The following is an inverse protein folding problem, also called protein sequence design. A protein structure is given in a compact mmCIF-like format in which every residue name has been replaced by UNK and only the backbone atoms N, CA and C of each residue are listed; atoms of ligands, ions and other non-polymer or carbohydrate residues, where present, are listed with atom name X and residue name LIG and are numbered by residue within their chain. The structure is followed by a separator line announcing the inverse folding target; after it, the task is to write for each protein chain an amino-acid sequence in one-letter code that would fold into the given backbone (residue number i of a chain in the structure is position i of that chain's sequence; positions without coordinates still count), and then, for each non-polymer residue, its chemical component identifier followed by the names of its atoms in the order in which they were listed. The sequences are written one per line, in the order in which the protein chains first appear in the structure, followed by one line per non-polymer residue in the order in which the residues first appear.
data_IF_339516291903
#
_entry.id   IF_339516291903
#
_cell.length_a   1.000
_cell.length_b   1.000
_cell.length_c   1.000
_cell.angle_alpha   90.00
_cell.angle_beta   90.00
_cell.angle_gamma   90.00
#
_symmetry.space_group_name_H-M   'P 1'
#
loop_
_entity.id
_entity.type
_entity.pdbx_description
1 polymer ?
#
# COMPACT_ATOMS: atom_id res chain seq x y z
N UNK A 1 13.16 16.37 -19.90
CA UNK A 1 12.95 16.98 -18.93
C UNK A 1 11.55 16.95 -19.19
N UNK A 2 10.44 16.93 -17.71
CA UNK A 2 8.97 16.84 -17.68
C UNK A 2 8.72 18.42 -17.03
N UNK A 3 7.55 18.68 -18.24
CA UNK A 3 6.83 20.38 -17.88
C UNK A 3 6.60 20.70 -16.72
N UNK A 4 6.99 21.84 -16.23
CA UNK A 4 6.42 22.14 -14.39
C UNK A 4 5.19 21.95 -14.24
N UNK A 5 4.18 22.29 -15.08
CA UNK A 5 2.85 22.10 -15.22
C UNK A 5 2.41 20.73 -14.66
N UNK A 6 3.01 19.98 -15.42
CA UNK A 6 3.35 18.20 -15.14
C UNK A 6 3.26 17.91 -13.78
N UNK A 7 4.38 18.20 -13.23
CA UNK A 7 5.33 17.70 -12.14
C UNK A 7 4.37 17.59 -10.73
N UNK A 8 4.30 16.47 -10.33
CA UNK A 8 3.68 16.73 -8.69
C UNK A 8 4.51 16.70 -7.79
N UNK A 9 5.04 17.64 -7.34
CA UNK A 9 6.26 18.21 -6.58
C UNK A 9 6.60 17.22 -5.29
N UNK A 10 5.30 17.06 -4.89
CA UNK A 10 5.28 16.74 -3.56
C UNK A 10 5.17 15.10 -3.12
N UNK A 11 5.63 14.20 -4.36
CA UNK A 11 5.88 13.40 -4.19
C UNK A 11 7.31 12.57 -3.73
N UNK A 12 7.24 11.51 -2.90
CA UNK A 12 8.49 11.44 -1.82
C UNK A 12 8.33 12.08 -0.81
N UNK A 13 7.78 13.20 -0.58
CA UNK A 13 7.54 13.86 0.74
C UNK A 13 6.70 13.80 1.83
N UNK A 14 5.68 12.99 1.09
CA UNK A 14 4.24 12.92 2.22
C UNK A 14 4.73 12.38 3.27
N UNK A 15 5.30 11.02 2.98
CA UNK A 15 5.54 10.01 4.06
C UNK A 15 6.64 10.43 5.48
N UNK A 16 7.32 11.59 4.99
CA UNK A 16 8.22 12.53 5.86
C UNK A 16 7.07 13.27 6.79
N UNK A 17 6.71 14.08 5.71
CA UNK A 17 5.07 15.34 6.20
C UNK A 17 4.30 14.87 6.90
N UNK A 18 3.95 13.63 7.05
CA UNK A 18 2.86 13.02 7.68
C UNK A 18 3.00 12.48 8.82
N UNK A 19 4.75 12.50 9.00
CA UNK A 19 5.12 11.65 10.63
C UNK A 19 4.65 10.35 10.07
N UNK A 20 5.22 9.66 8.73
CA UNK A 20 4.91 7.62 8.80
C UNK A 20 6.43 7.78 8.64
N UNK A 21 7.60 8.44 8.12
CA UNK A 21 8.80 8.09 8.52
C UNK A 21 9.74 9.12 8.79
N UNK A 22 10.60 8.86 9.80
CA UNK A 22 11.49 9.37 10.21
C UNK A 22 12.72 10.12 9.31
N UNK A 23 12.75 8.99 8.11
CA UNK A 23 13.97 9.55 6.77
C UNK A 23 13.39 10.95 6.52
N UNK A 24 14.21 11.98 6.01
CA UNK A 24 13.85 12.89 5.36
C UNK A 24 14.64 13.25 4.22
N UNK A 25 13.98 12.85 3.29
CA UNK A 25 14.14 12.76 1.74
C UNK A 25 14.99 14.05 1.48
N UNK A 26 16.44 13.85 0.39
CA UNK A 26 17.40 15.16 -0.06
C UNK A 26 16.70 16.27 -0.02
N UNK A 27 15.55 16.15 -1.06
CA UNK A 27 14.54 16.84 -1.90
C UNK A 27 13.68 17.77 -0.79
N UNK A 28 13.77 17.55 0.13
CA UNK A 28 13.31 18.52 1.31
C UNK A 28 14.40 19.72 1.64
N UNK A 29 14.27 20.83 1.33
CA UNK A 29 15.64 21.73 1.69
C UNK A 29 15.79 21.92 3.35
N UNK A 30 16.83 22.12 3.65
CA UNK A 30 17.44 22.28 4.99
C UNK A 30 16.63 23.13 5.23
N UNK A 31 16.12 24.07 5.63
CA UNK A 31 15.24 24.82 6.22
C UNK A 31 14.00 24.27 6.70
N UNK A 32 13.70 23.36 5.51
CA UNK A 32 12.15 22.80 6.08
C UNK A 32 12.05 21.79 7.28
N UNK A 33 11.42 22.36 8.67
CA UNK A 33 11.24 21.60 9.39
C UNK A 33 9.79 21.00 9.58
N UNK A 34 9.79 19.84 9.69
CA UNK A 34 8.04 19.21 10.12
C UNK A 34 7.66 19.67 11.24
N UNK A 35 6.34 20.10 11.44
CA UNK A 35 6.08 20.76 12.43
C UNK A 35 6.08 19.21 13.51
N UNK A 36 6.38 19.47 14.84
CA UNK A 36 6.61 18.65 16.09
C UNK A 36 5.64 17.40 16.43
N UNK A 37 4.42 18.34 16.04
CA UNK A 37 3.07 17.24 16.30
C UNK A 37 2.84 16.05 14.66
N UNK A 38 3.76 16.36 13.97
CA UNK A 38 3.72 14.97 12.89
C UNK A 38 5.27 14.69 12.90
N UNK A 39 5.94 14.15 14.54
CA UNK A 39 7.53 13.78 15.35
C UNK A 39 6.60 12.11 15.17
N UNK A 40 7.18 11.10 14.51
CA UNK A 40 6.69 9.97 14.65
C UNK A 40 6.85 9.30 16.13
N UNK A 41 7.64 9.94 16.88
CA UNK A 41 7.40 9.23 18.30
C UNK A 41 6.14 9.84 18.93
N UNK A 42 6.05 11.36 18.53
CA UNK A 42 4.99 11.57 19.03
C UNK A 42 3.65 10.73 18.66
N UNK A 43 3.41 11.06 17.39
CA UNK A 43 2.16 9.73 17.00
C UNK A 43 1.73 8.44 17.69
N UNK A 44 3.34 8.13 17.28
CA UNK A 44 3.57 6.53 18.48
C UNK A 44 2.77 6.94 19.53
N UNK A 45 3.30 8.15 20.78
CA UNK A 45 2.98 7.96 21.74
C UNK A 45 1.31 8.43 22.00
N UNK A 46 0.83 9.03 21.02
CA UNK A 46 -0.82 9.50 20.59
C UNK A 46 -1.42 7.77 20.52
N UNK A 47 -0.69 7.22 19.73
CA UNK A 47 -1.67 5.80 19.32
C UNK A 47 -1.42 4.84 20.81
N UNK A 48 -0.50 4.66 21.38
CA UNK A 48 0.31 3.56 22.47
C UNK A 48 -1.06 4.46 23.36
N UNK A 49 -1.68 5.60 23.81
CA UNK A 49 -2.28 6.40 24.41
C UNK A 49 -3.50 5.82 24.11
N UNK A 50 -4.18 5.78 23.26
CA UNK A 50 -5.59 5.29 22.67
C UNK A 50 -5.29 3.73 22.75
N UNK A 51 -4.30 3.13 22.26
CA UNK A 51 -4.47 1.92 22.21
C UNK A 51 -4.52 1.15 24.01
N UNK A 52 -3.96 1.91 24.88
CA UNK A 52 -3.63 1.32 26.30
C UNK A 52 -5.07 1.54 26.73
N UNK A 53 -6.05 2.80 26.57
CA UNK A 53 -7.22 3.42 26.75
C UNK A 53 -8.01 2.31 26.30
N UNK A 54 -8.01 1.82 25.36
CA UNK A 54 -8.87 0.76 24.49
C UNK A 54 -8.84 -0.63 24.81
N UNK A 55 -7.96 -1.10 25.90
CA UNK A 55 -7.46 -2.31 26.09
C UNK A 55 -7.79 -2.39 27.44
N UNK A 56 -7.53 -1.40 28.57
CA UNK A 56 -8.08 -0.83 29.66
C UNK A 56 -10.09 -1.24 29.48
N UNK A 57 -10.43 -0.28 28.54
CA UNK A 57 -12.02 -0.41 28.50
C UNK A 57 -12.66 -1.66 28.11
N UNK A 58 -11.56 -2.88 26.97
CA UNK A 58 -12.18 -3.52 26.99
C UNK A 58 -12.18 -4.88 28.45
N UNK A 59 -11.30 -4.35 29.17
CA UNK A 59 -11.23 -5.73 30.59
C UNK A 59 -12.22 -4.94 31.37
N UNK A 60 -12.39 -3.97 31.91
CA UNK A 60 -13.33 -3.82 32.29
C UNK A 60 -14.86 -4.13 32.71
N UNK A 61 -15.64 -4.98 33.61
CA UNK A 61 -17.06 -5.40 33.30
C UNK A 61 -17.92 -4.20 33.00
N UNK A 62 -18.79 -5.02 32.13
CA UNK A 62 -19.68 -3.53 31.45
C UNK A 62 -20.94 -3.31 32.30
N UNK A 63 -20.94 -3.70 33.77
CA UNK A 63 -21.93 -3.87 34.25
C UNK A 63 -22.21 -1.91 34.44
N UNK A 64 -23.61 -1.98 34.52
CA UNK A 64 -23.92 -0.18 34.63
C UNK A 64 -23.47 0.35 35.79
N UNK A 65 -23.97 -0.30 36.63
CA UNK A 65 -24.40 -0.02 38.26
C UNK A 65 -22.75 0.61 38.75
N UNK A 66 -22.03 -0.07 38.43
CA UNK A 66 -20.48 -0.23 39.22
C UNK A 66 -19.45 0.66 38.67
N UNK A 67 -19.61 0.86 37.40
CA UNK A 67 -18.47 1.44 36.15
C UNK A 67 -18.50 2.38 35.13
N UNK A 68 -20.55 2.93 35.17
CA UNK A 68 -19.91 4.33 34.16
C UNK A 68 -19.73 5.37 34.57
N UNK A 69 -19.18 5.79 35.86
CA UNK A 69 -18.05 6.56 35.63
C UNK A 69 -16.73 6.98 34.95
N UNK A 70 -15.76 5.67 35.16
CA UNK A 70 -14.53 4.98 34.41
C UNK A 70 -15.10 4.96 33.02
N UNK A 71 -16.33 4.82 32.13
CA UNK A 71 -15.76 4.98 30.98
C UNK A 71 -15.94 6.23 30.80
N UNK A 72 -16.65 6.89 31.18
CA UNK A 72 -17.32 8.70 30.69
C UNK A 72 -15.49 9.14 30.96
N UNK A 73 -15.00 8.51 32.29
CA UNK A 73 -13.78 9.30 32.15
C UNK A 73 -12.57 8.82 31.55
N UNK A 74 -12.87 7.55 30.89
CA UNK A 74 -12.20 7.14 29.55
C UNK A 74 -12.52 7.61 28.41
N UNK A 75 -13.37 8.49 28.38
CA UNK A 75 -14.03 9.03 27.25
C UNK A 75 -14.64 7.59 26.01
N UNK A 76 -15.35 6.44 26.66
CA UNK A 76 -15.98 5.51 25.88
C UNK A 76 -17.14 5.60 25.40
N UNK A 77 -17.39 6.39 23.86
CA UNK A 77 -18.18 6.48 23.55
C UNK A 77 -18.42 5.14 23.01
N UNK A 78 -18.15 4.19 22.92
CA UNK A 78 -18.89 3.06 22.33
C UNK A 78 -18.64 2.01 23.54
N UNK A 79 -18.86 2.18 24.60
CA UNK A 79 -19.94 1.84 25.96
C UNK A 79 -21.40 2.90 25.68
N UNK A 80 -21.47 4.11 25.30
CA UNK A 80 -22.33 4.70 25.53
C UNK A 80 -23.27 4.22 24.19
N UNK A 81 -23.01 3.74 22.95
CA UNK A 81 -23.35 3.05 22.22
C UNK A 81 -23.87 1.27 21.57
N UNK A 82 -23.49 0.72 23.65
CA UNK A 82 -23.84 -0.52 23.81
C UNK A 82 -22.99 -1.73 22.98
N UNK A 83 -21.68 -1.31 22.48
CA UNK A 83 -21.14 -1.98 21.71
C UNK A 83 -19.35 -2.14 22.23
N UNK A 84 -19.04 -1.38 23.40
CA UNK A 84 -18.18 -1.65 24.15
C UNK A 84 -16.80 -2.59 23.58
N UNK A 85 -17.34 -3.73 23.96
CA UNK A 85 -16.38 -4.76 24.02
C UNK A 85 -16.06 -4.70 22.21
N UNK A 86 -16.74 -5.43 21.44
CA UNK A 86 -16.56 -5.14 20.02
C UNK A 86 -15.88 -4.06 19.51
N UNK A 87 -16.17 -2.66 19.76
CA UNK A 87 -16.04 -1.53 18.97
C UNK A 87 -14.23 -1.30 19.74
N UNK A 88 -14.45 -1.82 21.39
CA UNK A 88 -12.70 -1.42 21.33
C UNK A 88 -11.83 -2.56 21.08
N UNK A 89 -12.44 -3.82 20.67
CA UNK A 89 -11.21 -4.82 19.99
C UNK A 89 -11.13 -4.14 18.75
N UNK A 90 -11.74 -3.63 17.49
CA UNK A 90 -11.81 -3.07 16.67
C UNK A 90 -11.02 -2.33 16.71
N UNK A 91 -10.84 -1.30 18.07
CA UNK A 91 -9.75 -0.18 17.89
C UNK A 91 -8.81 -0.58 18.13
N UNK A 92 -8.62 -1.20 18.64
CA UNK A 92 -7.11 -2.01 19.35
C UNK A 92 -6.57 -2.46 17.66
N UNK A 93 -6.89 -3.34 16.99
CA UNK A 93 -6.88 -3.76 15.93
C UNK A 93 -6.43 -2.59 15.12
N UNK A 94 -6.94 -1.78 14.96
CA UNK A 94 -6.97 -0.30 13.91
C UNK A 94 -5.54 0.90 14.23
N UNK A 95 -5.66 0.74 15.59
CA UNK A 95 -4.13 1.37 16.27
C UNK A 95 -3.19 0.78 16.31
N UNK A 96 -3.18 -0.76 16.23
CA UNK A 96 -2.10 -1.62 15.79
C UNK A 96 -1.14 -1.35 14.57
N UNK A 97 -2.31 -1.22 13.66
CA UNK A 97 -1.98 -0.47 12.38
C UNK A 97 -0.98 0.20 11.77
N UNK A 98 -1.41 1.61 12.56
CA UNK A 98 -0.29 2.60 12.93
C UNK A 98 0.71 2.52 13.43
N UNK A 99 0.44 1.74 14.72
CA UNK A 99 2.25 1.37 15.94
C UNK A 99 2.66 0.20 14.99
N UNK A 100 2.32 -0.58 14.40
CA UNK A 100 3.04 -1.89 13.72
C UNK A 100 4.14 -0.83 12.38
N UNK A 101 3.57 -0.13 11.53
CA UNK A 101 3.85 1.01 10.87
C UNK A 101 5.22 1.75 10.89
N UNK A 102 4.29 2.51 12.05
CA UNK A 102 5.51 3.72 11.96
C UNK A 102 6.84 2.74 13.26
N UNK A 103 6.67 1.73 13.77
CA UNK A 103 7.69 0.62 14.63
C UNK A 103 8.57 0.31 13.52
N UNK A 104 7.70 -0.38 11.78
CA UNK A 104 8.47 -0.90 10.75
C UNK A 104 9.57 0.03 10.36
N UNK A 105 8.68 1.71 10.16
CA UNK A 105 9.71 2.28 9.62
C UNK A 105 10.61 3.09 10.36
N UNK A 106 10.41 3.14 11.52
CA UNK A 106 11.85 3.92 12.43
C UNK A 106 12.67 2.66 12.72
N UNK A 107 12.45 0.99 12.63
CA UNK A 107 13.49 0.14 12.67
C UNK A 107 13.90 0.10 10.90
N UNK A 108 13.36 0.44 10.24
CA UNK A 108 13.93 0.60 8.68
C UNK A 108 15.06 1.47 9.08
N UNK A 109 14.71 3.06 9.42
CA UNK A 109 15.61 4.18 9.80
C UNK A 109 16.78 3.91 10.39
N UNK A 110 16.69 3.05 11.65
CA UNK A 110 17.65 2.69 12.46
C UNK A 110 18.39 1.96 11.70
N UNK A 111 18.26 0.65 10.86
CA UNK A 111 19.02 -0.10 10.54
C UNK A 111 19.90 0.60 9.08
N UNK A 112 19.60 1.95 8.73
CA UNK A 112 19.64 2.61 7.46
C UNK A 112 18.97 2.32 6.29
N UNK A 113 18.21 1.57 6.44
CA UNK A 113 17.54 1.20 5.45
C UNK A 113 16.33 2.47 4.45
N UNK A 114 16.75 2.49 3.83
CA UNK A 114 15.97 4.01 3.21
C UNK A 114 14.81 4.04 2.35
N UNK A 115 14.13 4.20 2.08
CA UNK A 115 12.77 3.92 1.55
C UNK A 115 12.94 4.35 0.17
N UNK A 116 13.87 3.08 -0.47
CA UNK A 116 14.51 3.25 -2.19
C UNK A 116 13.15 3.12 -3.06
N UNK A 117 11.81 2.69 -2.80
CA UNK A 117 10.71 3.04 -4.00
C UNK A 117 10.94 4.36 -4.32
N UNK A 118 10.68 5.52 -3.29
CA UNK A 118 10.43 6.77 -3.48
C UNK A 118 11.95 7.40 -4.70
N UNK A 119 12.74 6.76 -4.86
CA UNK A 119 13.99 7.31 -5.59
C UNK A 119 13.31 7.06 -7.09
N UNK A 120 12.82 5.94 -7.07
CA UNK A 120 12.36 5.48 -8.37
C UNK A 120 11.11 6.29 -9.14
N UNK A 121 10.51 7.15 -8.37
CA UNK A 121 9.82 8.08 -8.13
C UNK A 121 9.83 9.39 -8.31
N UNK A 122 11.25 9.80 -8.00
CA UNK A 122 11.39 11.36 -7.98
C UNK A 122 11.38 11.78 -9.22
N UNK A 123 11.15 11.13 -10.45
CA UNK A 123 11.08 11.92 -11.27
C UNK A 123 9.53 12.19 -11.93
N UNK A 124 8.60 11.95 -10.68
CA UNK A 124 7.10 12.21 -11.27
C UNK A 124 7.64 13.59 -10.45
N UNK A 125 7.89 14.37 -9.48
CA UNK A 125 8.47 15.49 -9.03
C UNK A 125 9.46 16.11 -9.76
N UNK A 126 9.62 15.84 -10.97
CA UNK A 126 10.96 16.82 -11.70
C UNK A 126 12.40 16.44 -11.31
N UNK A 127 12.40 15.93 -10.45
CA UNK A 127 13.87 15.74 -9.50
C UNK A 127 14.93 14.62 -10.35
N UNK A 128 14.47 13.93 -11.02
CA UNK A 128 14.88 13.20 -12.31
C UNK A 128 14.56 12.75 -13.42
N UNK A 129 15.12 12.52 -15.03
CA UNK A 129 14.35 12.40 -16.07
C UNK A 129 13.89 11.09 -15.82
N UNK A 130 12.74 10.93 -16.64
CA UNK A 130 12.32 9.34 -16.72
C UNK A 130 13.27 8.35 -17.23
N UNK A 131 14.00 8.72 -17.97
CA UNK A 131 14.54 7.80 -18.58
C UNK A 131 15.86 7.18 -17.13
N UNK A 132 16.09 7.93 -16.81
CA UNK A 132 17.00 7.59 -15.15
C UNK A 132 16.44 6.54 -14.72
N UNK A 133 14.83 6.66 -14.35
CA UNK A 133 13.75 5.90 -13.85
C UNK A 133 13.71 4.60 -14.59
N UNK A 134 14.30 4.56 -16.14
CA UNK A 134 13.90 3.44 -17.34
C UNK A 134 12.24 3.12 -17.50
N UNK A 135 11.69 4.55 -18.18
CA UNK A 135 10.34 4.80 -18.53
C UNK A 135 10.89 5.74 -19.65
N UNK A 136 10.83 5.61 -20.74
CA UNK A 136 11.00 6.59 -21.92
C UNK A 136 9.76 6.74 -22.42
N UNK A 137 8.40 6.05 -22.46
CA UNK A 137 7.35 6.41 -23.39
C UNK A 137 6.60 7.66 -22.89
N UNK A 138 6.50 8.72 -23.12
CA UNK A 138 6.45 9.50 -22.85
C UNK A 138 4.66 9.47 -22.35
N UNK A 139 3.99 8.40 -23.57
CA UNK A 139 2.02 8.54 -23.35
C UNK A 139 1.97 7.27 -21.93
N UNK A 140 3.28 6.69 -21.04
CA UNK A 140 3.00 6.10 -19.89
C UNK A 140 3.23 6.62 -18.82
N UNK A 141 4.70 7.93 -19.56
CA UNK A 141 5.13 9.21 -18.22
C UNK A 141 3.64 9.80 -17.64
N UNK A 142 2.97 10.29 -19.26
CA UNK A 142 1.79 11.40 -18.81
C UNK A 142 0.60 10.42 -18.06
N UNK A 143 0.83 9.35 -18.12
CA UNK A 143 -0.97 8.69 -17.76
C UNK A 143 -0.41 8.55 -16.37
N UNK A 144 1.11 8.08 -16.04
CA UNK A 144 1.86 7.95 -14.53
C UNK A 144 1.26 9.52 -13.50
N UNK A 145 1.77 10.01 -14.40
CA UNK A 145 1.79 11.73 -13.88
C UNK A 145 0.19 11.90 -13.37
N UNK A 146 -0.84 11.55 -14.53
CA UNK A 146 -2.24 12.17 -14.22
C UNK A 146 -2.65 11.25 -12.76
N UNK A 147 -2.29 9.73 -13.09
CA UNK A 147 -2.85 9.11 -11.80
C UNK A 147 -2.43 9.16 -10.59
N UNK A 148 -1.00 9.85 -10.04
CA UNK A 148 -0.18 9.88 -9.58
C UNK A 148 -1.11 11.46 -8.98
N UNK A 149 -1.55 12.23 -9.73
CA UNK A 149 -1.75 13.61 -8.96
C UNK A 149 -2.97 13.26 -8.42
N UNK A 150 -4.39 12.78 -9.25
CA UNK A 150 -5.53 12.34 -8.35
C UNK A 150 -5.45 11.61 -7.43
N UNK A 151 -4.16 10.41 -7.05
CA UNK A 151 -4.16 9.68 -6.16
C UNK A 151 -4.14 10.92 -4.85
N UNK A 152 -3.03 11.44 -4.84
CA UNK A 152 -2.38 12.52 -4.24
C UNK A 152 -3.80 13.78 -3.52
N UNK A 153 -4.29 14.44 -4.60
CA UNK A 153 -5.25 14.98 -4.09
C UNK A 153 -6.42 13.77 -3.07
N UNK A 154 -7.01 12.79 -3.96
CA UNK A 154 -7.70 11.88 -2.58
C UNK A 154 -6.86 11.76 -1.75
N UNK A 155 -5.74 11.09 -1.33
CA UNK A 155 -4.77 10.93 -0.16
C UNK A 155 -5.36 11.77 0.77
N UNK A 156 -4.71 13.55 0.21
CA UNK A 156 -5.20 14.56 1.32
C UNK A 156 -6.36 14.97 1.79
N UNK A 157 -7.32 14.71 0.91
CA UNK A 157 -8.96 14.83 1.48
C UNK A 157 -9.09 13.76 2.32
N UNK A 158 -8.74 12.51 1.85
CA UNK A 158 -9.66 11.42 2.96
C UNK A 158 -8.86 11.18 4.16
N UNK A 159 -7.69 11.79 4.35
CA UNK A 159 -6.97 11.83 5.39
C UNK A 159 -7.52 12.91 6.22
N UNK A 160 -7.83 14.22 5.82
CA UNK A 160 -8.54 14.93 6.76
C UNK A 160 -9.81 15.04 6.46
N UNK A 161 -10.92 13.92 6.37
CA UNK A 161 -12.07 13.68 6.22
C UNK A 161 -12.38 12.77 7.21
N UNK A 162 -11.20 11.42 7.49
CA UNK A 162 -11.28 10.69 8.57
C UNK A 162 -10.91 11.55 10.05
N UNK A 163 -10.26 12.22 10.16
CA UNK A 163 -9.87 12.92 11.39
C UNK A 163 -11.17 13.62 11.44
N UNK A 164 -11.74 14.76 11.26
CA UNK A 164 -13.18 15.14 11.26
C UNK A 164 -14.34 13.78 11.69
N UNK A 165 -14.45 12.97 10.62
CA UNK A 165 -15.44 11.29 10.80
C UNK A 165 -15.35 11.01 12.17
N UNK A 166 -13.99 10.48 12.39
CA UNK A 166 -14.02 10.00 13.75
C UNK A 166 -14.21 11.18 14.90
N UNK A 167 -13.86 12.36 15.24
CA UNK A 167 -14.16 13.47 16.27
C UNK A 167 -15.97 13.30 16.33
N UNK A 168 -16.50 13.32 15.34
CA UNK A 168 -18.38 13.11 15.10
C UNK A 168 -18.29 11.95 15.84
N UNK A 169 -17.82 10.62 15.45
CA UNK A 169 -18.08 9.56 15.53
C UNK A 169 -17.90 9.44 17.08
N UNK A 170 -17.55 9.79 17.41
CA UNK A 170 -17.09 9.68 19.42
C UNK A 170 -17.66 10.52 20.03
N UNK A 171 -17.79 12.18 19.58
CA UNK A 171 -18.35 13.11 20.44
C UNK A 171 -19.54 13.06 20.45
N UNK A 172 -20.81 12.78 19.39
CA UNK A 172 -21.50 13.06 19.38
C UNK A 172 -22.39 11.58 20.31
N UNK A 173 -22.54 10.25 20.37
CA UNK A 173 -22.50 9.52 21.87
C UNK A 173 -22.53 10.03 22.84
N UNK A 174 -21.47 11.03 22.95
CA UNK A 174 -20.75 10.92 24.40
C UNK A 174 -21.65 12.58 25.00
N UNK A 175 -22.32 13.35 23.95
CA UNK A 175 -22.84 14.10 23.88
C UNK A 175 -24.63 14.05 24.55
N UNK A 176 -24.70 13.23 23.87
CA UNK A 176 -26.31 12.44 24.50
C UNK A 176 -26.09 11.67 25.87
N UNK A 177 -24.72 10.59 25.84
CA UNK A 177 -24.91 9.98 26.83
C UNK A 177 -24.51 10.92 28.23
N UNK A 178 -23.91 11.83 28.50
CA UNK A 178 -23.01 12.62 29.16
C UNK A 178 -23.53 13.87 29.22
N UNK A 179 -23.56 13.91 30.92
CA UNK A 179 -23.80 15.66 31.68
C UNK A 179 -23.14 16.39 30.72
N UNK A 180 -23.19 18.08 30.38
CA UNK A 180 -22.15 18.49 30.11
C UNK A 180 -21.04 19.10 30.68
N UNK A 181 -20.67 18.81 31.80
CA UNK A 181 -19.59 18.76 32.57
C UNK A 181 -18.78 17.79 32.28
N UNK A 182 -19.41 16.52 32.57
CA UNK A 182 -18.53 15.00 32.09
C UNK A 182 -18.17 15.47 30.47
N UNK A 183 -19.12 15.72 29.63
CA UNK A 183 -18.43 16.06 28.30
C UNK A 183 -17.42 16.69 28.02
N UNK A 184 -17.21 17.86 28.62
CA UNK A 184 -16.44 19.02 28.38
C UNK A 184 -15.40 18.72 29.30
N UNK A 185 -15.40 18.08 30.52
CA UNK A 185 -13.62 17.85 30.80
C UNK A 185 -13.07 16.21 30.73
N UNK A 186 -14.17 15.54 29.69
CA UNK A 186 -13.61 14.03 29.82
C UNK A 186 -13.81 13.70 27.94
N UNK A 187 -15.11 14.12 27.71
CA UNK A 187 -15.67 13.33 26.78
C UNK A 187 -14.89 14.07 25.25
N UNK A 188 -14.96 15.46 25.37
CA UNK A 188 -14.54 16.14 24.45
C UNK A 188 -12.85 16.08 24.48
N UNK A 189 -12.06 16.11 25.42
CA UNK A 189 -10.61 15.53 25.24
C UNK A 189 -10.36 14.59 24.56
N UNK A 190 -11.20 13.51 25.03
CA UNK A 190 -10.89 11.87 24.16
C UNK A 190 -11.77 12.05 22.80
N UNK A 191 -12.63 12.84 22.81
CA UNK A 191 -12.53 12.80 21.03
C UNK A 191 -11.39 13.42 20.17
N UNK A 192 -11.25 14.42 20.73
CA UNK A 192 -9.88 15.31 19.93
C UNK A 192 -9.10 14.16 19.84
N UNK A 193 -8.54 13.61 20.72
CA UNK A 193 -7.30 12.68 21.46
C UNK A 193 -7.57 11.48 20.27
N UNK A 194 -9.04 10.86 20.10
CA UNK A 194 -9.48 9.99 18.69
C UNK A 194 -9.43 10.25 17.66
N UNK A 195 -9.34 11.41 17.27
CA UNK A 195 -9.69 11.97 16.08
C UNK A 195 -7.90 12.41 15.29
N UNK A 196 -7.68 12.91 16.23
CA UNK A 196 -5.72 13.17 16.09
C UNK A 196 -5.13 11.32 15.72
N UNK A 197 -5.79 10.52 16.95
CA UNK A 197 -4.95 9.09 16.29
C UNK A 197 -5.46 8.52 15.29
N UNK A 198 -6.78 8.38 14.89
CA UNK A 198 -7.17 8.01 14.00
C UNK A 198 -6.78 8.78 12.74
N UNK A 199 -6.75 9.99 12.85
CA UNK A 199 -5.64 10.72 11.44
C UNK A 199 -4.51 10.40 11.69
N UNK A 200 -3.74 9.92 12.38
CA UNK A 200 -2.24 9.49 12.02
C UNK A 200 -2.25 7.88 11.51
N UNK A 201 -3.00 7.20 12.08
CA UNK A 201 -3.08 6.04 11.80
C UNK A 201 -3.83 5.69 10.66
N UNK A 202 -4.60 6.28 10.19
CA UNK A 202 -4.87 6.30 9.14
C UNK A 202 -4.10 6.76 7.69
N UNK A 203 -3.99 7.87 7.91
CA UNK A 203 -2.39 8.36 6.90
C UNK A 203 -1.52 7.38 7.01
N UNK A 204 -0.75 6.79 7.97
CA UNK A 204 0.05 5.80 7.75
C UNK A 204 -0.07 4.96 6.57
N UNK A 205 -1.33 4.05 7.07
CA UNK A 205 -1.73 3.07 6.49
C UNK A 205 -2.32 3.64 4.55
N UNK A 206 -2.63 4.82 4.31
CA UNK A 206 -3.03 5.49 3.71
C UNK A 206 -2.09 5.68 2.34
N UNK A 207 -1.33 6.36 2.93
CA UNK A 207 -0.28 6.74 2.01
C UNK A 207 0.57 5.82 1.76
N UNK A 208 0.78 4.78 2.34
CA UNK A 208 1.53 3.51 2.39
C UNK A 208 1.22 2.47 1.25
N UNK A 209 -0.54 2.19 1.00
CA UNK A 209 -1.24 1.84 0.08
C UNK A 209 -1.10 2.51 -1.29
N UNK A 210 -1.22 4.43 -1.25
CA UNK A 210 -0.92 5.45 -2.21
C UNK A 210 0.23 5.18 -3.00
N UNK A 211 1.38 5.03 -2.19
CA UNK A 211 2.82 4.34 -2.67
C UNK A 211 3.01 3.10 -3.24
N UNK A 212 2.32 2.17 -2.88
CA UNK A 212 2.37 0.77 -3.30
C UNK A 212 1.86 1.10 -4.58
N UNK A 213 0.41 1.96 -4.88
CA UNK A 213 -0.23 1.77 -5.90
C UNK A 213 0.61 2.68 -7.50
N UNK A 214 1.36 3.52 -6.66
CA UNK A 214 1.73 4.58 -8.13
C UNK A 214 3.35 3.45 -7.97
N UNK A 215 3.57 2.83 -7.82
CA UNK A 215 5.02 2.30 -7.65
C UNK A 215 4.59 0.89 -8.87
N UNK A 216 3.12 -0.23 -8.42
CA UNK A 216 2.50 -1.60 -9.29
C UNK A 216 2.44 -0.40 -10.42
N UNK A 217 1.85 0.69 -10.87
CA UNK A 217 1.27 1.38 -12.42
C UNK A 217 2.87 1.91 -12.93
N UNK A 218 3.93 1.98 -12.33
CA UNK A 218 5.25 2.71 -12.49
C UNK A 218 5.43 1.36 -13.06
N UNK A 219 5.98 0.08 -12.48
CA UNK A 219 6.33 -1.58 -12.81
C UNK A 219 5.63 -1.67 -14.57
N UNK A 220 4.28 -1.86 -13.67
CA UNK A 220 3.55 -2.02 -15.05
C UNK A 220 3.40 -1.60 -16.60
N UNK A 221 3.60 0.03 -16.48
CA UNK A 221 3.98 0.82 -17.61
C UNK A 221 5.50 0.52 -17.91
N UNK A 222 6.43 0.00 -17.25
CA UNK A 222 7.53 -0.44 -18.36
C UNK A 222 7.87 -2.03 -18.29
N UNK A 223 6.93 -2.68 -17.83
CA UNK A 223 6.82 -3.78 -18.93
C UNK A 223 6.49 -3.55 -19.78
N UNK A 224 5.19 -2.70 -20.28
CA UNK A 224 4.12 -2.15 -21.57
C UNK A 224 4.85 -1.89 -22.38
N UNK A 225 6.17 -0.92 -21.85
CA UNK A 225 7.38 -0.60 -22.78
C UNK A 225 7.82 -1.56 -23.47
N UNK A 226 8.12 -2.26 -23.27
CA UNK A 226 8.99 -3.46 -23.67
C UNK A 226 8.28 -3.95 -24.09
N UNK A 227 7.28 -4.45 -23.78
CA UNK A 227 6.08 -5.25 -25.06
C UNK A 227 5.81 -4.69 -26.12
N UNK A 228 5.60 -2.62 -25.76
CA UNK A 228 5.55 -2.15 -27.38
C UNK A 228 6.89 -2.45 -28.07
N UNK A 229 7.73 -2.26 -27.42
CA UNK A 229 8.92 -2.69 -27.96
C UNK A 229 9.42 -3.70 -28.85
N UNK A 230 9.01 -4.97 -28.24
CA UNK A 230 8.99 -6.08 -28.59
C UNK A 230 8.25 -6.02 -29.84
N UNK A 231 6.65 -5.87 -29.96
CA UNK A 231 5.66 -5.66 -30.91
C UNK A 231 6.43 -5.28 -32.21
N UNK A 232 6.97 -3.67 -31.58
CA UNK A 232 7.39 -2.85 -32.83
C UNK A 232 8.85 -3.64 -33.38
N UNK A 233 9.42 -4.52 -33.29
CA UNK A 233 10.42 -4.93 -33.49
C UNK A 233 9.66 -6.24 -34.68
N UNK A 234 8.50 -7.21 -34.21
CA UNK A 234 8.31 -8.17 -34.72
C UNK A 234 7.30 -7.44 -36.05
N UNK A 235 6.56 -6.18 -36.02
CA UNK A 235 6.48 -5.15 -37.49
C UNK A 235 7.32 -5.21 -38.28
N UNK A 236 8.44 -4.21 -37.74
CA UNK A 236 9.55 -4.15 -38.71
C UNK A 236 10.12 -5.35 -39.77
N UNK A 237 9.87 -6.70 -39.14
CA UNK A 237 10.37 -7.79 -40.22
C UNK A 237 9.01 -8.31 -41.60
N UNK A 238 7.36 -7.58 -40.83
CA UNK A 238 6.89 -8.27 -42.08
C UNK A 238 6.69 -7.40 -43.31
N UNK A 239 7.34 -5.89 -43.48
CA UNK A 239 7.11 -4.89 -43.90
C UNK A 239 8.45 -4.84 -44.87
N UNK A 240 9.53 -5.07 -44.51
CA UNK A 240 10.79 -5.42 -45.18
C UNK A 240 10.84 -7.02 -46.34
N UNK A 241 9.97 -7.38 -46.57
CA UNK A 241 9.82 -8.52 -47.55
C UNK A 241 10.74 -8.71 -48.85
N UNK A 242 12.21 -8.24 -48.57
CA UNK A 242 12.53 -8.33 -49.40
C UNK A 242 14.41 -8.54 -48.93
N UNK A 243 14.25 -7.93 -47.57
CA UNK A 243 16.11 -8.75 -47.04
C UNK A 243 15.34 -8.98 -45.46
N UNK A 244 15.44 -10.06 -44.85
CA UNK A 244 15.00 -10.48 -43.30
C UNK A 244 16.12 -9.80 -42.61
N UNK A 245 16.24 -8.65 -42.28
CA UNK A 245 17.24 -8.46 -41.09
C UNK A 245 16.77 -8.64 -39.98
N UNK A 246 17.42 -9.59 -39.67
CA UNK A 246 17.63 -10.34 -37.65
C UNK A 246 17.02 -9.13 -37.12
N UNK A 247 16.10 -9.72 -36.16
CA UNK A 247 16.11 -8.81 -35.07
C UNK A 247 17.79 -8.50 -34.49
N UNK A 248 18.61 -7.63 -34.17
CA UNK A 248 20.18 -7.66 -33.58
C UNK A 248 20.69 -8.36 -32.49
N UNK A 249 20.99 -9.30 -32.35
CA UNK A 249 21.43 -9.90 -31.19
C UNK A 249 21.69 -8.45 -29.98
N UNK A 250 21.94 -7.54 -30.58
CA UNK A 250 21.84 -6.46 -29.15
C UNK A 250 20.69 -6.29 -29.04
N UNK A 251 19.86 -6.04 -29.74
CA UNK A 251 17.86 -5.88 -29.82
C UNK A 251 17.63 -6.71 -28.14
N UNK A 252 17.84 -7.75 -28.37
CA UNK A 252 17.47 -8.84 -27.79
C UNK A 252 18.17 -8.89 -25.88
N UNK A 253 19.17 -8.53 -26.11
CA UNK A 253 20.71 -8.31 -24.94
C UNK A 253 19.88 -6.95 -24.03
N UNK A 254 19.65 -6.26 -25.08
CA UNK A 254 18.95 -4.65 -24.29
C UNK A 254 17.12 -5.05 -23.49
N UNK A 255 16.46 -5.33 -24.64
CA UNK A 255 15.40 -6.29 -23.78
C UNK A 255 15.05 -7.16 -22.42
N UNK A 256 16.19 -7.81 -22.63
CA UNK A 256 16.54 -9.14 -21.62
C UNK A 256 16.99 -8.32 -20.21
N UNK A 257 18.41 -7.26 -20.33
CA UNK A 257 18.93 -6.26 -19.63
C UNK A 257 17.56 -5.70 -18.83
N UNK A 258 16.90 -5.05 -19.58
CA UNK A 258 15.46 -4.22 -19.12
C UNK A 258 14.63 -5.24 -18.25
N UNK A 259 14.15 -5.80 -18.56
CA UNK A 259 13.24 -7.52 -18.05
C UNK A 259 13.95 -7.77 -16.78
N UNK A 260 15.55 -7.98 -16.96
CA UNK A 260 16.49 -8.44 -15.59
C UNK A 260 15.95 -7.30 -14.91
N UNK A 261 16.26 -5.56 -14.76
CA UNK A 261 16.67 -5.15 -13.81
C UNK A 261 15.38 -4.42 -13.60
N UNK A 262 13.99 -4.52 -14.23
CA UNK A 262 12.09 -5.08 -13.44
C UNK A 262 12.28 -5.80 -12.88
N UNK A 263 12.85 -6.77 -12.89
CA UNK A 263 12.50 -8.31 -11.76
C UNK A 263 13.43 -7.72 -10.97
N UNK A 264 14.56 -7.41 -10.97
CA UNK A 264 15.48 -6.97 -9.49
C UNK A 264 14.83 -6.07 -8.95
N UNK A 265 14.05 -4.85 -8.73
CA UNK A 265 13.69 -3.81 -8.82
C UNK A 265 12.76 -4.09 -7.82
N UNK A 266 11.60 -5.21 -8.77
CA UNK A 266 10.10 -5.97 -7.66
C UNK A 266 10.83 -6.46 -6.73
N UNK A 267 11.81 -7.46 -6.23
CA UNK A 267 12.88 -8.32 -5.74
C UNK A 267 13.09 -7.32 -4.82
N UNK A 268 13.84 -6.08 -5.08
CA UNK A 268 14.08 -5.17 -4.16
C UNK A 268 12.81 -4.45 -3.38
N UNK A 269 12.11 -3.86 -3.44
CA UNK A 269 11.13 -3.09 -3.42
C UNK A 269 9.91 -4.09 -2.46
N UNK A 270 10.02 -5.39 -2.96
CA UNK A 270 9.28 -6.61 -2.34
C UNK A 270 9.80 -6.45 -0.55
N UNK A 271 11.23 -6.84 -1.16
CA UNK A 271 12.15 -7.73 0.27
C UNK A 271 12.29 -6.85 1.25
N UNK A 272 12.65 -4.88 0.67
CA UNK A 272 13.48 -4.06 1.67
C UNK A 272 12.11 -3.46 2.76
N UNK A 273 10.79 -3.50 1.71
CA UNK A 273 9.80 -2.47 2.89
C UNK A 273 8.54 -3.35 2.69
N UNK A 274 7.57 -3.57 1.27
CA UNK A 274 6.24 -4.00 0.61
C UNK A 274 6.01 -5.14 1.51
N UNK A 275 6.36 -5.81 1.60
CA UNK A 275 6.20 -7.68 2.01
C UNK A 275 5.80 -6.97 3.58
N UNK A 276 6.48 -6.53 4.29
CA UNK A 276 5.93 -6.29 5.80
C UNK A 276 4.90 -5.40 5.65
N UNK A 277 4.70 -4.18 5.21
CA UNK A 277 3.59 -3.50 4.60
C UNK A 277 2.49 -4.18 4.34
N UNK A 278 2.49 -4.45 3.62
CA UNK A 278 1.18 -5.41 2.87
C UNK A 278 0.67 -6.20 4.07
N UNK A 279 1.68 -6.97 4.74
CA UNK A 279 1.63 -8.53 5.83
C UNK A 279 0.58 -7.84 6.46
N UNK A 280 1.34 -6.64 7.39
CA UNK A 280 0.50 -5.47 8.82
C UNK A 280 -0.65 -5.40 8.47
N UNK A 281 -1.20 -4.70 7.31
CA UNK A 281 -2.13 -4.28 6.79
C UNK A 281 -3.00 -5.31 5.92
N UNK A 282 -2.76 -5.99 5.75
CA UNK A 282 -3.82 -7.66 5.79
C UNK A 282 -4.29 -7.96 6.30
N UNK A 283 -3.37 -8.22 7.52
CA UNK A 283 -3.74 -8.98 8.77
C UNK A 283 -4.79 -7.96 9.78
N UNK A 284 -4.33 -7.42 10.09
CA UNK A 284 -5.09 -6.26 11.10
C UNK A 284 -5.75 -5.79 10.35
N UNK A 285 -6.53 -5.07 9.06
CA UNK A 285 -7.36 -4.83 8.54
C UNK A 285 -8.64 -5.96 8.60
N UNK A 286 -8.17 -7.51 8.22
CA UNK A 286 -8.66 -8.43 7.76
C UNK A 286 -9.38 -8.88 9.60
N UNK A 287 -8.52 -8.71 10.25
CA UNK A 287 -9.29 -8.66 12.17
C UNK A 287 -9.97 -7.63 12.48
N UNK A 288 -9.79 -6.38 11.71
CA UNK A 288 -10.69 -5.60 11.90
C UNK A 288 -11.90 -5.62 11.38
N UNK A 289 -12.22 -6.01 10.04
CA UNK A 289 -13.33 -6.52 9.32
C UNK A 289 -14.15 -7.45 10.18
N UNK A 290 -13.66 -8.55 10.52
CA UNK A 290 -13.98 -9.50 11.08
C UNK A 290 -14.83 -9.17 12.30
N UNK A 291 -14.35 -8.38 13.35
CA UNK A 291 -14.75 -8.20 14.63
C UNK A 291 -15.83 -7.02 14.17
N UNK A 292 -15.51 -6.16 13.32
CA UNK A 292 -16.74 -5.29 12.80
C UNK A 292 -17.85 -5.92 11.81
N UNK A 293 -17.82 -6.93 11.14
CA UNK A 293 -18.57 -7.42 10.54
C UNK A 293 -19.66 -8.30 12.01
N UNK A 294 -18.89 -8.83 12.74
CA UNK A 294 -19.18 -9.43 13.66
C UNK A 294 -20.40 -8.53 15.12
N UNK A 295 -20.15 -8.00 15.06
CA UNK A 295 -20.80 -6.36 15.76
C UNK A 295 -22.06 -6.33 15.33
N UNK A 296 -21.94 -6.29 13.80
CA UNK A 296 -22.70 -5.76 12.95
C UNK A 296 -23.97 -6.34 13.15
N UNK A 297 -23.50 -8.34 12.76
CA UNK A 297 -24.47 -9.15 12.62
C UNK A 297 -25.15 -9.80 13.84
N UNK A 298 -24.27 -9.78 15.05
CA UNK A 298 -24.70 -10.24 16.49
C UNK A 298 -25.23 -9.32 17.68
N UNK A 299 -24.49 -8.31 17.61
CA UNK A 299 -24.36 -7.83 18.55
C UNK A 299 -26.01 -6.78 18.57
N UNK A 300 -26.61 -6.34 19.45
CA UNK A 300 -28.02 -5.56 19.71
C UNK A 300 -28.01 -4.30 19.92
N UNK A 301 -27.37 -3.68 18.78
CA UNK A 301 -26.92 -1.93 18.57
C UNK A 301 -28.28 -1.31 17.42
N UNK A 302 -28.43 -0.07 17.62
CA UNK A 302 -29.47 0.43 16.98
C UNK A 302 -28.85 0.54 15.10
N UNK A 303 -30.03 0.39 14.50
CA UNK A 303 -29.60 0.19 12.79
C UNK A 303 -28.90 1.47 12.32
N UNK A 304 -29.07 2.59 13.38
CA UNK A 304 -28.15 3.63 12.29
C UNK A 304 -26.93 2.79 12.49
N UNK A 305 -25.98 2.90 13.29
CA UNK A 305 -25.06 1.83 13.87
C UNK A 305 -24.78 0.47 13.22
N UNK A 306 -25.61 -0.40 13.23
CA UNK A 306 -25.71 -1.22 12.40
C UNK A 306 -25.24 -1.30 11.25
N UNK A 307 -26.04 0.06 10.25
CA UNK A 307 -25.52 0.28 8.85
C UNK A 307 -24.19 1.06 8.32
N UNK A 308 -23.66 2.01 9.66
CA UNK A 308 -22.52 2.82 9.76
C UNK A 308 -20.99 1.24 9.78
N UNK A 309 -21.29 0.24 10.36
CA UNK A 309 -20.44 -1.04 10.73
C UNK A 309 -20.90 -1.58 9.55
N UNK A 310 -21.56 -1.89 9.27
CA UNK A 310 -21.90 -2.49 7.54
C UNK A 310 -20.77 -1.74 6.83
N UNK A 311 -21.10 -0.44 6.45
CA UNK A 311 -20.49 0.27 5.95
C UNK A 311 -18.92 0.33 5.77
N UNK A 312 -18.36 0.33 6.91
CA UNK A 312 -17.25 0.18 7.53
C UNK A 312 -16.12 -1.12 6.96
N UNK A 313 -16.93 -2.51 7.15
CA UNK A 313 -16.70 -3.87 6.65
C UNK A 313 -16.54 -3.51 4.71
N UNK A 314 -17.22 -3.22 4.44
CA UNK A 314 -17.68 -2.50 2.82
C UNK A 314 -16.43 -1.97 2.35
N UNK A 315 -16.36 -1.10 2.89
CA UNK A 315 -14.79 -0.23 3.13
C UNK A 315 -13.28 -0.47 2.94
N UNK A 316 -13.39 -1.65 4.45
CA UNK A 316 -11.75 -1.76 4.59
C UNK A 316 -11.64 -2.89 3.91
N UNK A 317 -13.12 -4.13 3.16
CA UNK A 317 -12.45 -5.67 2.07
C UNK A 317 -12.55 -4.79 0.82
N UNK A 318 -13.06 -3.77 0.41
CA UNK A 318 -12.85 -3.17 -0.81
C UNK A 318 -10.87 -2.65 -0.40
N UNK A 319 -10.57 -1.78 0.77
CA UNK A 319 -9.19 -1.68 0.24
C UNK A 319 -8.39 -2.73 0.40
N UNK A 320 -8.77 -3.86 1.28
CA UNK A 320 -7.94 -5.32 0.67
C UNK A 320 -8.21 -5.34 -0.33
N UNK A 321 -8.90 -5.80 -1.06
CA UNK A 321 -9.10 -6.10 -1.95
C UNK A 321 -8.73 -5.43 -3.43
N UNK A 322 -8.60 -4.00 -2.91
CA UNK A 322 -7.43 -2.89 -4.13
C UNK A 322 -5.89 -2.95 -3.96
N UNK A 323 -5.63 -3.43 -2.50
CA UNK A 323 -4.33 -3.60 -2.39
C UNK A 323 -4.20 -5.32 -3.22
N UNK A 324 -4.53 -6.19 -2.88
CA UNK A 324 -4.27 -7.22 -3.56
C UNK A 324 -4.42 -7.20 -5.28
N UNK A 325 -5.49 -6.18 -5.44
CA UNK A 325 -5.79 -6.35 -7.25
C UNK A 325 -4.79 -5.98 -7.74
N UNK A 326 -4.26 -4.42 -7.03
CA UNK A 326 -2.71 -3.50 -7.43
C UNK A 326 -1.84 -4.49 -7.50
N UNK A 327 -1.01 -5.33 -6.23
CA UNK A 327 -0.22 -6.15 -6.44
C UNK A 327 -0.31 -7.68 -7.90
N UNK A 328 -1.46 -7.95 -8.15
CA UNK A 328 -1.99 -9.05 -9.53
C UNK A 328 -2.43 -7.92 -10.23
N UNK A 329 -2.25 -6.81 -10.38
CA UNK A 329 -1.64 -5.80 -11.67
C UNK A 329 -0.56 -6.04 -12.24
N UNK A 330 0.87 -6.15 -11.51
CA UNK A 330 1.69 -6.35 -11.94
C UNK A 330 2.41 -7.71 -12.29
N UNK A 331 1.83 -8.77 -11.64
CA UNK A 331 1.80 -10.34 -11.62
C UNK A 331 1.10 -10.31 -13.52
N UNK A 332 -0.27 -9.57 -13.95
CA UNK A 332 -0.77 -10.21 -15.14
C UNK A 332 0.44 -9.65 -15.95
N UNK A 333 0.62 -8.35 -16.21
CA UNK A 333 1.43 -7.25 -16.69
C UNK A 333 2.73 -8.20 -17.33
N UNK A 334 3.32 -8.87 -16.33
CA UNK A 334 4.47 -9.88 -16.61
C UNK A 334 4.13 -10.85 -17.03
N UNK A 335 2.95 -11.64 -16.57
CA UNK A 335 2.78 -13.18 -17.45
C UNK A 335 2.30 -12.39 -19.29
N UNK A 336 1.46 -11.45 -19.32
CA UNK A 336 1.61 -10.49 -21.01
C UNK A 336 2.59 -10.17 -21.27
N UNK A 337 3.65 -10.04 -21.13
CA UNK A 337 5.53 -9.42 -21.37
C UNK A 337 5.93 -11.32 -21.39
N UNK A 338 5.83 -12.07 -20.98
CA UNK A 338 6.25 -13.55 -20.78
C UNK A 338 5.91 -14.10 -22.16
N UNK A 339 4.26 -13.75 -22.76
CA UNK A 339 3.77 -14.17 -23.84
C UNK A 339 3.95 -13.64 -25.10
N UNK A 340 4.40 -12.44 -24.71
CA UNK A 340 5.10 -11.31 -26.11
C UNK A 340 6.60 -12.11 -26.63
N UNK A 341 6.91 -12.08 -25.45
CA UNK A 341 8.74 -12.87 -25.90
C UNK A 341 8.91 -13.72 -26.16
N UNK A 342 7.72 -14.81 -25.52
CA UNK A 342 7.56 -16.09 -26.54
C UNK A 342 7.18 -16.12 -27.89
N UNK A 343 6.06 -15.57 -28.00
CA UNK A 343 6.01 -15.26 -29.69
C UNK A 343 7.23 -14.54 -30.40
N UNK A 344 7.86 -13.52 -29.97
CA UNK A 344 9.27 -12.98 -30.39
C UNK A 344 10.05 -14.09 -30.41
N UNK A 345 10.60 -15.02 -30.07
CA UNK A 345 11.45 -16.19 -29.43
C UNK A 345 10.50 -17.16 -30.45
N UNK A 346 9.80 -17.79 -30.36
CA UNK A 346 9.13 -18.46 -32.09
C UNK A 346 9.55 -18.19 -32.85
N UNK A 347 9.62 -16.89 -33.19
CA UNK A 347 9.70 -16.33 -34.53
C UNK A 347 10.98 -16.35 -35.03
N UNK A 348 12.06 -16.09 -34.08
CA UNK A 348 13.36 -15.99 -34.16
C UNK A 348 14.17 -17.34 -33.93
N UNK A 349 13.07 -18.44 -33.98
CA UNK A 349 13.94 -19.99 -33.55
C UNK A 349 14.44 -20.67 -34.91
N UNK A 350 14.10 -20.49 -35.80
CA UNK A 350 14.91 -20.44 -37.01
C UNK A 350 15.65 -20.15 -37.84
N UNK A 351 16.25 -18.63 -36.82
CA UNK A 351 16.94 -17.65 -37.98
C UNK A 351 18.35 -17.76 -36.40
N UNK A 352 18.58 -18.55 -35.35
CA UNK A 352 19.29 -18.20 -34.53
C UNK A 352 19.82 -19.98 -33.60
N UNK A 353 20.88 -19.84 -33.61
CA UNK A 353 21.59 -21.04 -32.88
C UNK A 353 20.86 -21.62 -31.43
N UNK A 354 20.46 -22.42 -31.66
CA UNK A 354 19.39 -23.50 -30.76
C UNK A 354 19.78 -23.12 -29.05
N UNK A 355 21.50 -22.89 -28.95
CA UNK A 355 22.24 -22.33 -27.58
C UNK A 355 21.96 -20.62 -27.31
N UNK A 356 21.92 -20.48 -27.98
CA UNK A 356 21.45 -18.60 -27.94
C UNK A 356 20.04 -18.67 -27.50
N UNK A 357 18.91 -19.25 -27.88
CA UNK A 357 17.92 -18.83 -27.66
C UNK A 357 17.43 -19.61 -25.82
N UNK A 358 18.39 -21.40 -25.92
CA UNK A 358 17.97 -22.16 -24.70
C UNK A 358 18.58 -21.30 -23.28
N UNK A 359 19.29 -20.14 -23.28
CA UNK A 359 20.12 -19.22 -22.51
C UNK A 359 18.86 -18.23 -22.32
N UNK A 360 17.62 -17.71 -23.11
CA UNK A 360 16.81 -16.54 -22.68
C UNK A 360 15.71 -17.39 -22.62
N UNK A 361 15.19 -18.62 -22.47
CA UNK A 361 14.08 -19.20 -21.83
C UNK A 361 14.82 -19.94 -20.90
N UNK A 362 15.58 -19.91 -20.31
CA UNK A 362 16.36 -20.40 -19.11
C UNK A 362 16.46 -19.29 -18.02
N UNK A 363 16.63 -17.85 -18.94
CA UNK A 363 16.34 -16.60 -17.44
C UNK A 363 15.29 -16.32 -17.21
N UNK A 364 14.89 -16.35 -18.51
CA UNK A 364 13.06 -16.21 -18.12
C UNK A 364 12.30 -16.99 -17.33
N UNK A 365 12.73 -18.49 -17.41
CA UNK A 365 12.20 -19.42 -16.69
C UNK A 365 13.20 -19.50 -15.02
N UNK A 366 14.07 -18.52 -14.51
CA UNK A 366 14.62 -18.69 -13.39
C UNK A 366 14.11 -17.69 -12.92
N UNK A 367 13.88 -16.55 -13.61
CA UNK A 367 12.97 -15.51 -13.36
C UNK A 367 11.45 -15.63 -11.96
N UNK A 368 11.09 -17.06 -13.52
CA UNK A 368 9.58 -17.49 -12.96
C UNK A 368 10.22 -18.70 -12.12
N UNK A 369 10.62 -19.39 -11.63
CA UNK A 369 11.49 -20.43 -11.04
C UNK A 369 11.90 -20.33 -9.72
N UNK A 370 12.53 -18.89 -9.62
CA UNK A 370 13.23 -18.28 -8.47
C UNK A 370 12.21 -17.66 -7.42
N UNK A 371 11.20 -17.64 -7.62
CA UNK A 371 9.67 -17.25 -7.30
C UNK A 371 9.30 -18.57 -6.34
N UNK A 372 9.26 -19.69 -7.00
CA UNK A 372 9.27 -21.22 -6.74
C UNK A 372 9.82 -22.30 -6.05
N UNK A 373 11.27 -22.17 -6.10
CA UNK A 373 12.55 -22.40 -5.84
C UNK A 373 12.99 -22.45 -4.57
N UNK A 374 12.72 -21.13 -3.66
CA UNK A 374 12.99 -21.29 -2.20
C UNK A 374 12.17 -21.64 -1.17
N UNK A 375 11.04 -22.39 -1.90
CA UNK A 375 10.14 -23.55 -0.65
C UNK A 375 10.65 -25.01 -1.57
N UNK A 376 11.92 -25.53 -0.98
CA UNK A 376 11.97 -26.42 -1.60
C UNK A 376 10.66 -27.91 -0.78
N UNK A 377 10.09 -28.01 -1.90
CA UNK A 377 8.82 -29.44 -1.97
C UNK A 377 8.70 -29.86 -3.10
N UNK A 378 9.55 -31.21 -3.10
CA UNK A 378 9.19 -31.84 -4.76
C UNK A 378 8.01 -32.37 -4.40
N UNK A 379 6.99 -32.22 -5.73
CA UNK A 379 6.49 -33.47 -6.16
C UNK A 379 5.56 -33.17 -7.64
N UNK A 380 4.86 -33.73 -8.64
CA UNK A 380 5.12 -33.63 -10.07
C UNK A 380 3.60 -32.90 -10.58
N UNK A 381 3.11 -32.80 -11.52
CA UNK A 381 2.25 -31.99 -12.25
C UNK A 381 0.93 -33.02 -12.45
N UNK A 382 0.06 -32.36 -11.95
CA UNK A 382 -1.25 -32.27 -13.29
C UNK A 382 -2.29 -31.51 -12.43
N UNK A 383 -3.01 -30.58 -13.31
CA UNK A 383 -4.19 -29.77 -12.56
C UNK A 383 -4.48 -29.53 -11.00
N UNK A 384 -5.18 -28.46 -11.21
CA UNK A 384 -5.91 -27.73 -9.95
C UNK A 384 -5.57 -26.90 -9.10
N UNK A 385 -6.36 -26.04 -8.69
CA UNK A 385 -5.89 -25.41 -7.20
C UNK A 385 -5.07 -24.41 -6.75
N UNK A 386 -4.99 -23.03 -7.49
CA UNK A 386 -5.53 -22.33 -6.71
C UNK A 386 -5.06 -21.80 -5.37
N UNK A 387 -4.73 -21.13 -4.90
CA UNK A 387 -4.48 -20.44 -3.89
C UNK A 387 -2.75 -20.94 -3.41
N UNK A 388 -2.31 -21.85 -3.96
CA UNK A 388 -0.94 -22.81 -3.48
C UNK A 388 -0.06 -22.24 -3.20
N UNK A 389 0.35 -21.23 -3.91
CA UNK A 389 1.71 -20.60 -3.07
C UNK A 389 1.09 -19.44 -2.50
N UNK A 390 0.15 -19.32 -1.76
CA UNK A 390 -0.61 -18.73 -0.92
C UNK A 390 0.38 -17.53 -0.38
N UNK A 391 0.05 -17.12 0.31
CA UNK A 391 -0.15 -17.26 2.11
C UNK A 391 1.39 -18.56 2.46
N UNK A 392 2.42 -18.57 0.73
CA UNK A 392 3.58 -18.65 1.04
C UNK A 392 4.22 -17.88 2.02
N UNK A 393 3.52 -16.92 2.23
CA UNK A 393 4.02 -16.20 4.09
C UNK A 393 3.12 -15.20 3.91
N UNK A 394 1.36 -15.43 3.87
CA UNK A 394 0.40 -14.83 4.33
C UNK A 394 -0.44 -15.73 5.05
#
# INVERSE_FOLDING_TARGET
MIPESLRVSSVGTHLYRYGIHIYRPPCIGNDYQRNWYYNPLFILFMEFVYLFRSMTAFFISAEPSENRKYFIYLGDYMYCIGAKTHINLAAICYMSIGICLLLLATYHDYRGIRPTFLYSLDFLAGRMTPSTACLNDNRYIEKLLIKTRWIVNYCEFNTRAVGIVSFILSAWPLWFECTTIEFLTSGLPWSIIFAISSYFTFSAYFWNMAYFYILCNFLCYRLREINDLVVRFSHLKLKQSGIRKLVNKANLRIIRAHLNRIGKDIQHFNNTYFKDVIFIIVILMGTFTNVVLYTALFVPVDLTIRFSLFYAVVLATSAICFLLNTATLVYNEAAISRKVLNKLYVSQIQFHNPYTLYNILLTIESQSKKHCSNNNDVFPENYTIIIRKTIGLI
#
